data_IF_637487954865
#
_entry.id   IF_637487954865
#
_cell.length_a   1.000
_cell.length_b   1.000
_cell.length_c   1.000
_cell.angle_alpha   90.00
_cell.angle_beta   90.00
_cell.angle_gamma   90.00
#
_symmetry.space_group_name_H-M   'P 1'
#
loop_
_entity.id
_entity.type
_entity.pdbx_description
1 polymer ?
#
# COMPACT_ATOMS: atom_id res chain seq x y z
N UNK A 1 -17.42 0.86 -14.65
CA UNK A 1 -16.19 1.23 -15.49
C UNK A 1 -15.79 1.08 -14.21
N UNK A 2 -15.03 0.03 -14.17
CA UNK A 2 -14.46 -0.35 -12.63
C UNK A 2 -13.05 0.09 -12.79
N UNK A 3 -11.95 0.81 -12.12
CA UNK A 3 -10.97 0.73 -12.36
C UNK A 3 -10.57 0.44 -10.82
N UNK A 4 -9.80 -0.56 -10.80
CA UNK A 4 -9.32 -1.13 -9.57
C UNK A 4 -8.17 -0.60 -9.29
N UNK A 5 -7.66 0.11 -7.75
CA UNK A 5 -6.28 0.38 -7.13
C UNK A 5 -5.53 -0.25 -6.27
N UNK A 6 -4.37 -0.06 -6.20
CA UNK A 6 -3.38 -1.29 -5.77
C UNK A 6 -2.41 -0.14 -5.26
N UNK A 7 -2.57 0.05 -3.95
CA UNK A 7 -1.15 1.15 -3.00
C UNK A 7 -0.12 -0.24 -2.91
N UNK A 8 0.99 -0.26 -3.34
CA UNK A 8 2.16 -0.87 -3.37
C UNK A 8 3.19 -0.05 -2.35
N UNK A 9 3.60 -0.34 -1.01
CA UNK A 9 4.20 -0.19 -0.07
C UNK A 9 5.40 -1.03 -0.41
N UNK A 10 6.87 -0.61 -1.22
CA UNK A 10 8.09 -1.38 -0.93
C UNK A 10 8.98 -0.98 0.60
N UNK A 11 9.93 -1.79 0.90
CA UNK A 11 10.61 -2.23 1.98
C UNK A 11 11.94 -2.87 1.58
N UNK A 12 12.82 -2.14 2.04
CA UNK A 12 14.21 -3.17 1.66
C UNK A 12 14.49 -4.43 2.49
N UNK A 13 14.15 -4.82 3.28
CA UNK A 13 13.99 -6.16 3.93
C UNK A 13 12.61 -6.37 5.11
N UNK A 14 12.45 -7.11 5.36
CA UNK A 14 11.60 -8.13 5.89
C UNK A 14 11.64 -6.81 7.52
N UNK A 15 12.63 -7.06 8.04
CA UNK A 15 13.11 -6.35 9.47
C UNK A 15 12.19 -4.83 9.21
N UNK A 16 12.66 -4.66 8.37
CA UNK A 16 12.32 -2.78 8.09
C UNK A 16 10.64 -2.96 7.85
N UNK A 17 9.92 -3.74 7.27
CA UNK A 17 8.33 -3.84 7.41
C UNK A 17 7.94 -3.84 8.86
N UNK A 18 8.55 -4.86 9.65
CA UNK A 18 8.15 -5.32 10.92
C UNK A 18 8.40 -3.95 11.71
N UNK A 19 9.66 -3.34 11.59
CA UNK A 19 9.54 -2.37 12.73
C UNK A 19 8.85 -1.09 12.31
N UNK A 20 8.24 -1.06 11.29
CA UNK A 20 7.18 0.02 10.50
C UNK A 20 5.68 -0.71 10.35
N UNK A 21 5.81 -1.86 10.88
CA UNK A 21 4.43 -2.20 10.73
C UNK A 21 3.03 -1.40 11.63
N UNK A 22 3.19 -1.56 12.59
CA UNK A 22 2.53 -0.82 13.57
C UNK A 22 1.99 0.77 13.05
N UNK A 23 3.09 1.44 12.97
CA UNK A 23 2.69 2.97 12.67
C UNK A 23 2.06 2.68 11.37
N UNK A 24 2.38 1.92 10.17
CA UNK A 24 1.77 2.19 9.05
C UNK A 24 -0.15 1.26 9.34
N UNK A 25 -0.22 0.17 10.31
CA UNK A 25 -1.37 -0.14 10.45
C UNK A 25 -2.24 1.42 11.05
N UNK A 26 -1.20 2.40 11.72
CA UNK A 26 -2.39 3.25 12.41
C UNK A 26 -2.52 4.48 11.03
N UNK A 27 -1.82 4.37 10.16
CA UNK A 27 -2.05 5.60 9.52
C UNK A 27 -3.05 5.04 8.59
N UNK A 28 -3.14 3.35 8.08
CA UNK A 28 -4.21 3.09 7.00
C UNK A 28 -5.98 3.17 7.81
N UNK A 29 -5.71 3.07 9.60
CA UNK A 29 -6.75 2.66 10.16
C UNK A 29 -7.56 3.91 9.95
N UNK A 30 -8.82 3.93 9.64
CA UNK A 30 -10.00 4.48 9.51
C UNK A 30 -9.88 5.33 7.91
N UNK A 31 -9.05 4.81 6.96
CA UNK A 31 -9.19 4.97 5.72
C UNK A 31 -9.96 3.91 4.90
N UNK A 32 -10.72 3.51 5.29
CA UNK A 32 -11.65 2.64 4.92
C UNK A 32 -12.29 3.02 3.42
N UNK A 33 -12.11 1.68 2.61
CA UNK A 33 -12.55 1.63 0.87
C UNK A 33 -12.24 0.86 0.39
N UNK A 34 -12.04 0.86 -0.79
CA UNK A 34 -12.22 -0.61 -1.79
C UNK A 34 -10.52 -0.69 -2.75
N UNK A 35 -9.65 0.37 -2.20
CA UNK A 35 -8.35 -0.19 -2.51
C UNK A 35 -7.59 -1.16 -2.21
N UNK A 36 -7.04 -1.90 -2.46
CA UNK A 36 -6.23 -3.06 -1.62
C UNK A 36 -4.53 -1.90 -1.30
N UNK A 37 -4.12 -2.93 -0.62
CA UNK A 37 -2.74 -2.83 -0.19
C UNK A 37 -2.18 -3.77 -0.28
N UNK A 38 -0.88 -3.83 -1.31
CA UNK A 38 0.23 -4.55 -1.69
C UNK A 38 2.02 -4.30 -0.64
N UNK A 39 2.01 -5.32 -0.13
CA UNK A 39 3.61 -4.90 0.61
C UNK A 39 4.48 -5.99 0.02
N UNK A 40 5.58 -5.02 -0.53
CA UNK A 40 6.54 -5.40 -1.46
C UNK A 40 7.80 -5.65 -0.58
N UNK A 41 8.37 -6.77 -0.36
CA UNK A 41 9.92 -6.46 0.64
C UNK A 41 10.61 -6.62 -0.59
N UNK A 42 11.73 -6.32 -0.89
CA UNK A 42 12.83 -6.59 -2.07
C UNK A 42 13.88 -7.61 -1.01
N UNK A 43 14.22 -7.95 0.11
CA UNK A 43 15.02 -8.48 0.55
C UNK A 43 14.40 -9.31 1.96
N UNK A 44 13.98 -11.02 1.79
CA UNK A 44 14.13 -11.68 0.82
C UNK A 44 12.92 -11.25 -0.17
N UNK A 45 13.20 -11.52 -1.29
CA UNK A 45 11.62 -11.15 -2.02
C UNK A 45 10.74 -11.30 -2.02
N UNK A 46 9.67 -10.93 -1.71
CA UNK A 46 8.32 -11.27 -1.03
C UNK A 46 7.13 -10.46 -1.62
N UNK A 47 6.25 -10.72 -1.39
CA UNK A 47 5.29 -9.85 -1.59
C UNK A 47 3.84 -10.25 -0.74
N UNK A 48 2.97 -9.46 -0.32
CA UNK A 48 1.77 -9.86 0.30
C UNK A 48 1.06 -9.11 0.61
N UNK A 49 0.09 -9.49 0.12
CA UNK A 49 -1.78 -8.64 -0.04
C UNK A 49 -2.28 -8.60 1.68
N UNK A 50 -2.68 -7.41 1.97
CA UNK A 50 -3.31 -7.42 3.20
C UNK A 50 -4.96 -7.74 2.78
N UNK A 51 -5.14 -8.06 3.74
CA UNK A 51 -6.61 -8.34 3.36
C UNK A 51 -7.41 -7.39 3.40
N UNK A 52 -9.43 -8.25 3.39
CA UNK A 52 -10.44 -7.02 3.17
C UNK A 52 -10.50 -6.04 3.58
N UNK A 53 -9.73 -6.41 5.43
CA UNK A 53 -10.07 -5.96 6.64
C UNK A 53 -9.27 -4.13 6.18
N UNK A 54 -8.37 -4.13 5.36
CA UNK A 54 -6.96 -3.14 5.82
C UNK A 54 -7.39 -2.48 3.93
N UNK A 55 -8.19 -3.01 2.97
CA UNK A 55 -8.82 -2.29 2.38
C UNK A 55 -8.74 -0.76 2.76
N UNK A 56 -8.51 0.54 1.90
CA UNK A 56 -8.18 2.03 2.06
C UNK A 56 -9.18 2.96 0.71
N UNK A 57 -9.23 4.14 0.88
CA UNK A 57 -8.93 4.48 -0.04
C UNK A 57 -8.16 5.47 -0.35
N UNK A 58 -7.68 5.35 -1.53
CA UNK A 58 -6.39 5.80 -1.96
C UNK A 58 -6.83 7.46 -2.22
N UNK A 59 -6.19 8.03 -1.32
CA UNK A 59 -6.78 9.69 -1.53
C UNK A 59 -5.22 10.53 -1.24
N UNK A 60 -5.11 11.84 -1.63
CA UNK A 60 -3.85 12.60 -1.55
C UNK A 60 -3.29 12.83 -0.21
N UNK A 61 -4.11 13.26 0.75
CA UNK A 61 -3.96 13.01 2.27
C UNK A 61 -2.89 11.61 2.49
N UNK A 62 -3.47 10.75 2.74
CA UNK A 62 -3.17 9.33 2.78
C UNK A 62 -1.59 9.04 1.82
N UNK A 63 -1.72 9.71 0.72
CA UNK A 63 -0.44 9.08 0.25
C UNK A 63 0.33 10.15 0.54
N UNK A 64 0.52 11.14 0.46
CA UNK A 64 1.11 12.06 1.71
C UNK A 64 2.12 11.97 2.61
N UNK A 65 0.92 11.35 3.34
CA UNK A 65 1.25 10.77 4.80
C UNK A 65 2.16 9.23 4.26
N UNK A 66 1.97 8.20 3.55
CA UNK A 66 2.33 7.26 3.67
C UNK A 66 3.90 7.68 2.97
N UNK A 67 3.98 8.83 1.88
CA UNK A 67 5.34 8.80 1.36
C UNK A 67 6.20 9.69 2.20
N UNK A 68 5.81 10.76 3.65
CA UNK A 68 6.74 11.25 4.38
C UNK A 68 7.21 9.53 4.82
N UNK A 69 6.29 8.67 5.52
CA UNK A 69 6.94 7.97 6.13
C UNK A 69 7.74 6.63 5.50
N UNK A 70 7.77 6.27 4.80
CA UNK A 70 8.37 5.78 3.92
C UNK A 70 9.18 6.04 2.83
N UNK A 71 8.70 7.37 2.17
CA UNK A 71 10.05 7.60 1.18
C UNK A 71 8.99 7.36 -0.35
N UNK A 72 9.17 8.82 -1.37
CA UNK A 72 8.41 8.60 -2.40
C UNK A 72 8.93 7.56 -3.23
N UNK A 73 10.12 6.93 -3.18
CA UNK A 73 10.34 5.70 -3.83
C UNK A 73 9.65 4.39 -3.49
N UNK A 74 9.26 4.55 -2.41
CA UNK A 74 8.64 3.43 -1.50
C UNK A 74 7.12 2.97 -1.60
N UNK A 75 6.41 4.18 -2.47
CA UNK A 75 4.86 4.38 -2.49
C UNK A 75 4.60 4.27 -3.72
N UNK A 76 3.78 3.62 -4.29
CA UNK A 76 3.53 3.40 -5.67
C UNK A 76 1.95 2.76 -5.94
N UNK A 77 1.30 3.62 -6.74
CA UNK A 77 -0.34 3.48 -6.88
C UNK A 77 -0.22 2.63 -8.26
N UNK A 78 -0.84 1.26 -8.29
CA UNK A 78 -1.06 0.67 -9.51
C UNK A 78 -2.65 0.74 -10.02
N UNK A 79 -2.97 1.38 -11.25
CA UNK A 79 -4.11 1.18 -11.58
C UNK A 79 -4.20 -0.11 -12.17
N UNK A 80 -5.46 -0.09 -11.95
CA UNK A 80 -5.47 -2.48 -13.08
C UNK A 80 -6.90 -1.70 -13.31
N UNK A 81 -6.68 -1.37 -14.89
CA UNK A 81 -8.09 -0.72 -15.51
C UNK A 81 -8.31 -2.09 -15.98
N UNK A 82 -9.89 -2.30 -16.16
CA UNK A 82 -10.47 -3.67 -17.07
C UNK A 82 -10.16 -3.13 -18.41
N UNK A 83 -9.77 -3.63 -19.13
CA UNK A 83 -9.58 -3.88 -20.54
C UNK A 83 -10.45 -4.54 -20.92
N UNK A 84 -10.85 -3.96 -21.75
CA UNK A 84 -11.69 -4.70 -22.55
C UNK A 84 -11.49 -4.68 -23.07
N UNK A 85 -11.04 -4.82 -23.94
CA UNK A 85 -10.41 -4.36 -24.86
C UNK A 85 -11.12 -5.12 -25.03
#
# INVERSE_FOLDING_TARGET
MDTKRELWLQFATKEAFEEKEKELYSLLYGSDGNDEIVIYIASPRAMKRLGQNYNIHINPELVGNLTEFLGEKNVKIVEKGIEKK
#
